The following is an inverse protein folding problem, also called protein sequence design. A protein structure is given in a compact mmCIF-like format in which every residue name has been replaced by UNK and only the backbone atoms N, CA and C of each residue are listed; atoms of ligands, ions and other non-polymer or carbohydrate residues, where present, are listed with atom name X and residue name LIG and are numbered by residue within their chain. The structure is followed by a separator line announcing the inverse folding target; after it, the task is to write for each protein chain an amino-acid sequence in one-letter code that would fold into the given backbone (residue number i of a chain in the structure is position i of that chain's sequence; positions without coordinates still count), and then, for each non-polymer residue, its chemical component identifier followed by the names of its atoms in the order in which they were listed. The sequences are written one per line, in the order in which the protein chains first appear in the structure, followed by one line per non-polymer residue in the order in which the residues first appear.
data_IF_647939105184
#
_entry.id   IF_647939105184
#
_cell.length_a   1.000
_cell.length_b   1.000
_cell.length_c   1.000
_cell.angle_alpha   90.00
_cell.angle_beta   90.00
_cell.angle_gamma   90.00
#
_symmetry.space_group_name_H-M   'P 1'
#
loop_
_entity.id
_entity.type
_entity.pdbx_description
1 polymer ?
#
# COMPACT_ATOMS: atom_id res chain seq x y z
N UNK A 1 -41.49 7.13 33.00
CA UNK A 1 -41.23 7.25 31.33
C UNK A 1 -41.07 8.75 30.64
N UNK A 2 -41.62 9.87 31.03
CA UNK A 2 -41.50 10.69 30.05
C UNK A 2 -40.18 11.42 30.56
N UNK A 3 -39.25 11.62 32.06
CA UNK A 3 -38.36 11.71 32.01
C UNK A 3 -37.21 11.37 31.42
N UNK A 4 -37.30 9.92 31.28
CA UNK A 4 -36.05 9.15 30.55
C UNK A 4 -36.44 9.85 28.86
N UNK A 5 -37.36 10.10 28.60
CA UNK A 5 -37.93 10.48 26.93
C UNK A 5 -37.08 11.92 26.39
N UNK A 6 -36.97 12.73 27.84
CA UNK A 6 -36.77 14.13 28.12
C UNK A 6 -35.03 14.12 27.79
N UNK A 7 -34.55 13.22 28.48
CA UNK A 7 -33.36 13.12 29.32
C UNK A 7 -32.23 12.58 27.50
N UNK A 8 -32.93 11.57 27.33
CA UNK A 8 -32.70 10.83 25.84
C UNK A 8 -32.51 12.21 24.89
N UNK A 9 -33.34 12.74 24.48
CA UNK A 9 -33.69 13.89 23.69
C UNK A 9 -32.66 14.96 23.74
N UNK A 10 -32.64 15.61 24.84
CA UNK A 10 -31.05 16.17 25.67
C UNK A 10 -29.89 16.06 24.99
N UNK A 11 -29.66 14.66 24.76
CA UNK A 11 -28.62 14.04 24.41
C UNK A 11 -27.85 14.42 22.81
N UNK A 12 -29.36 14.10 22.32
CA UNK A 12 -29.56 14.30 20.58
C UNK A 12 -29.03 15.23 20.36
N UNK A 13 -29.99 16.60 21.01
CA UNK A 13 -29.76 18.25 20.81
C UNK A 13 -28.50 18.19 20.79
N UNK A 14 -27.50 17.44 22.27
CA UNK A 14 -26.26 18.34 22.03
C UNK A 14 -25.08 17.70 21.03
N UNK A 15 -25.13 17.03 20.64
CA UNK A 15 -24.84 15.87 19.48
C UNK A 15 -25.36 17.08 17.93
N UNK A 16 -26.74 17.59 18.09
CA UNK A 16 -26.90 18.68 17.22
C UNK A 16 -26.29 19.66 16.71
N UNK A 17 -25.63 20.23 18.24
CA UNK A 17 -24.42 21.28 17.94
C UNK A 17 -23.70 21.47 17.11
N UNK A 18 -23.11 22.71 17.05
CA UNK A 18 -21.48 22.40 16.10
C UNK A 18 -20.54 21.98 16.61
N UNK A 19 -19.69 21.65 16.41
CA UNK A 19 -18.41 20.82 16.55
C UNK A 19 -18.72 19.59 17.57
N UNK A 20 -19.77 18.77 17.16
CA UNK A 20 -19.80 17.15 17.70
C UNK A 20 -19.45 16.87 16.26
N UNK A 21 -19.24 17.06 15.11
CA UNK A 21 -19.61 16.39 13.70
C UNK A 21 -17.52 16.00 13.62
N UNK A 22 -17.30 14.82 13.63
CA UNK A 22 -16.51 14.20 13.24
C UNK A 22 -16.06 13.17 11.66
N UNK A 23 -16.77 13.95 11.39
CA UNK A 23 -17.30 13.69 9.27
C UNK A 23 -15.72 14.56 8.76
N UNK A 24 -14.90 14.51 7.93
CA UNK A 24 -13.86 14.89 7.13
C UNK A 24 -14.37 15.30 5.43
N UNK A 25 -13.75 16.39 5.40
CA UNK A 25 -14.25 16.56 3.84
C UNK A 25 -13.22 15.85 2.78
N UNK A 26 -13.45 14.84 2.40
CA UNK A 26 -12.24 13.84 1.62
C UNK A 26 -13.11 14.51 0.19
N UNK A 27 -12.20 14.83 -0.98
CA UNK A 27 -10.98 14.46 -1.21
C UNK A 27 -10.22 16.18 -0.98
N UNK A 28 -10.99 16.72 -0.20
CA UNK A 28 -9.86 18.63 -0.29
C UNK A 28 -8.56 18.47 0.87
N UNK A 29 -7.85 19.64 -0.20
CA UNK A 29 -6.72 19.14 0.85
C UNK A 29 -6.19 20.03 2.11
N UNK A 30 -5.72 19.06 2.94
CA UNK A 30 -5.70 19.42 4.27
C UNK A 30 -6.55 18.57 4.82
N UNK A 31 -7.75 17.92 4.76
CA UNK A 31 -8.35 16.85 5.13
C UNK A 31 -7.92 15.25 4.77
N UNK A 32 -7.35 15.04 3.69
CA UNK A 32 -6.74 13.69 3.82
C UNK A 32 -6.38 12.93 4.68
N UNK A 33 -6.12 11.89 4.95
CA UNK A 33 -5.79 11.22 6.32
C UNK A 33 -4.29 11.08 6.30
N UNK A 34 -3.56 11.63 6.99
CA UNK A 34 -1.91 11.31 6.96
C UNK A 34 -1.84 10.09 7.47
N UNK A 35 -1.11 8.58 6.52
CA UNK A 35 -1.05 7.44 6.98
C UNK A 35 0.09 7.94 8.10
N UNK A 36 -0.06 6.46 9.18
CA UNK A 36 0.99 6.29 9.80
C UNK A 36 1.94 5.98 9.11
N UNK A 37 3.79 6.40 9.66
CA UNK A 37 5.54 5.97 8.98
C UNK A 37 4.96 4.83 8.89
N UNK A 38 3.97 3.16 9.74
CA UNK A 38 4.34 1.71 9.35
C UNK A 38 3.35 1.54 8.53
N UNK A 39 2.64 2.35 7.87
CA UNK A 39 1.32 2.16 6.66
C UNK A 39 1.55 1.57 6.01
N UNK A 40 0.77 0.19 5.37
CA UNK A 40 0.83 -1.01 4.36
C UNK A 40 -0.12 -0.33 2.57
N UNK A 41 0.61 0.74 2.44
CA UNK A 41 0.03 0.94 0.87
C UNK A 41 0.72 0.63 -0.24
N UNK A 42 0.72 1.22 -1.21
CA UNK A 42 1.37 0.80 -2.42
C UNK A 42 2.87 0.42 -2.31
N UNK A 43 3.42 -1.09 -3.00
CA UNK A 43 4.49 -1.29 -3.06
C UNK A 43 5.68 -0.36 -4.15
N UNK A 44 6.58 -0.39 -3.61
CA UNK A 44 7.69 0.53 -4.37
C UNK A 44 9.06 -0.46 -4.55
N UNK A 45 9.84 -0.44 -5.42
CA UNK A 45 10.97 -0.74 -5.84
C UNK A 45 11.57 0.14 -5.45
N UNK A 46 13.33 0.08 -4.29
CA UNK A 46 13.95 0.90 -3.91
C UNK A 46 15.10 1.05 -5.16
N UNK A 47 14.83 2.87 -5.90
CA UNK A 47 16.03 3.20 -6.96
C UNK A 47 17.12 2.83 -5.71
N UNK A 48 18.66 2.03 -6.80
CA UNK A 48 19.83 2.24 -6.17
C UNK A 48 20.50 3.08 -7.63
N UNK A 49 21.90 3.42 -7.36
CA UNK A 49 22.86 4.17 -8.73
C UNK A 49 22.10 3.99 -9.86
N UNK A 50 22.31 2.74 -10.59
CA UNK A 50 22.29 2.46 -11.90
C UNK A 50 20.67 1.15 -12.12
N UNK A 51 20.32 1.01 -10.95
CA UNK A 51 19.16 -0.16 -10.97
C UNK A 51 18.09 0.07 -9.63
N UNK A 52 17.15 -1.15 -9.60
CA UNK A 52 16.83 -1.52 -8.52
C UNK A 52 17.59 -1.98 -7.43
N UNK A 53 17.30 -1.59 -6.17
CA UNK A 53 18.33 -2.86 -5.16
C UNK A 53 17.94 -4.38 -5.57
N UNK A 54 17.33 -4.89 -5.79
CA UNK A 54 16.68 -6.01 -5.98
C UNK A 54 17.68 -7.45 -7.06
N UNK A 55 18.05 -8.15 -6.07
CA UNK A 55 18.55 -9.28 -6.58
C UNK A 55 18.19 -9.94 -7.20
N UNK A 56 16.57 -10.35 -7.13
CA UNK A 56 16.25 -11.43 -7.83
C UNK A 56 16.34 -12.79 -6.84
N UNK A 57 16.31 -12.94 -5.77
CA UNK A 57 16.50 -13.83 -5.01
C UNK A 57 15.72 -14.98 -4.56
N UNK A 58 14.24 -14.66 -5.30
CA UNK A 58 12.66 -15.12 -5.27
C UNK A 58 12.31 -15.15 -3.50
N UNK A 59 12.94 -15.03 -2.73
CA UNK A 59 12.36 -14.65 -1.18
C UNK A 59 10.58 -14.27 -1.15
N UNK A 60 10.78 -12.95 -1.70
CA UNK A 60 9.72 -12.27 -1.56
C UNK A 60 8.14 -13.02 -2.42
N UNK A 61 8.33 -13.20 -3.74
CA UNK A 61 7.48 -13.98 -4.11
C UNK A 61 7.01 -15.54 -3.54
N UNK A 62 7.91 -15.72 -2.40
CA UNK A 62 8.42 -17.71 -1.51
C UNK A 62 7.44 -17.34 -0.52
N UNK A 63 7.61 -15.79 0.35
CA UNK A 63 6.56 -15.69 1.30
C UNK A 63 5.38 -15.20 1.17
N UNK A 64 5.26 -14.49 -0.01
CA UNK A 64 3.50 -14.18 -0.23
C UNK A 64 2.55 -15.09 -0.30
N UNK A 65 1.92 -15.50 0.69
CA UNK A 65 0.61 -15.64 1.02
C UNK A 65 -0.48 -15.80 -0.39
N UNK A 66 -0.73 -15.05 -1.02
CA UNK A 66 -1.39 -14.62 -1.91
C UNK A 66 -0.31 -15.01 -3.40
N UNK A 67 0.39 -15.50 -3.33
CA UNK A 67 1.16 -15.87 -4.62
C UNK A 67 0.90 -14.62 -5.58
N UNK A 68 1.16 -13.46 -5.26
CA UNK A 68 0.57 -12.45 -6.43
C UNK A 68 1.46 -11.70 -6.96
N UNK A 69 3.11 -12.02 -6.67
CA UNK A 69 4.31 -11.61 -6.95
C UNK A 69 5.16 -12.56 -8.15
N UNK A 70 5.07 -11.95 -9.50
CA UNK A 70 6.03 -13.11 -10.38
C UNK A 70 7.60 -12.37 -10.65
N UNK A 71 8.53 -13.16 -10.82
CA UNK A 71 9.57 -12.65 -10.62
C UNK A 71 10.88 -13.46 -11.68
N UNK A 72 11.62 -12.59 -12.48
CA UNK A 72 12.10 -13.48 -13.89
C UNK A 72 13.61 -12.72 -13.64
N UNK A 73 14.76 -13.48 -13.28
CA UNK A 73 15.75 -12.96 -13.36
C UNK A 73 16.82 -13.03 -14.59
N UNK A 74 17.66 -11.75 -14.86
CA UNK A 74 18.79 -11.93 -15.79
C UNK A 74 19.96 -11.83 -14.82
N UNK A 75 21.01 -12.50 -15.67
CA UNK A 75 22.39 -11.71 -15.52
C UNK A 75 22.83 -10.49 -16.05
N UNK A 76 23.44 -9.85 -16.02
CA UNK A 76 24.59 -8.92 -16.56
C UNK A 76 25.62 -9.09 -16.89
N UNK A 77 26.34 -8.39 -17.97
CA UNK A 77 27.93 -8.81 -18.47
C UNK A 77 28.63 -8.87 -17.26
N UNK A 78 28.82 -8.42 -15.80
CA UNK A 78 29.45 -8.61 -15.12
C UNK A 78 28.69 -9.90 -13.80
N UNK A 79 28.00 -10.19 -14.51
CA UNK A 79 27.57 -11.48 -13.43
C UNK A 79 26.90 -10.92 -12.40
N UNK A 80 26.08 -10.09 -12.25
CA UNK A 80 25.55 -9.63 -11.43
C UNK A 80 24.18 -9.70 -11.34
N UNK A 81 22.77 -11.03 -11.14
CA UNK A 81 21.36 -10.77 -11.04
C UNK A 81 20.73 -9.86 -10.71
N UNK A 82 19.79 -9.43 -11.58
CA UNK A 82 18.68 -8.64 -11.31
C UNK A 82 17.40 -9.14 -11.77
N UNK A 83 16.53 -8.66 -11.58
CA UNK A 83 14.83 -8.74 -12.03
C UNK A 83 14.63 -8.08 -13.62
N UNK A 84 14.65 -9.05 -14.26
CA UNK A 84 14.20 -8.97 -15.78
C UNK A 84 13.13 -8.47 -15.39
N UNK A 85 12.10 -9.45 -15.07
CA UNK A 85 10.53 -8.93 -14.44
C UNK A 85 10.24 -9.18 -12.95
N UNK A 86 9.62 -8.06 -13.00
CA UNK A 86 9.06 -7.75 -11.05
C UNK A 86 7.77 -7.36 -11.97
N UNK A 87 6.46 -8.43 -11.00
CA UNK A 87 5.12 -7.84 -11.31
C UNK A 87 4.37 -8.21 -10.51
N UNK A 88 3.55 -7.46 -9.85
CA UNK A 88 2.61 -7.57 -8.40
C UNK A 88 1.02 -7.53 -9.08
N UNK A 89 0.20 -8.47 -8.59
CA UNK A 89 -0.98 -8.19 -9.08
C UNK A 89 -1.47 -7.96 -8.02
N UNK A 90 -2.16 -6.75 -7.86
CA UNK A 90 -3.03 -5.76 -6.58
C UNK A 90 -3.97 -6.47 -6.27
N UNK A 91 -4.67 -6.76 -7.43
CA UNK A 91 -6.41 -7.26 -7.08
C UNK A 91 -5.80 -8.83 -6.53
N UNK A 92 -4.95 -9.41 -6.31
CA UNK A 92 -4.21 -10.23 -5.66
C UNK A 92 -3.32 -10.53 -4.00
N UNK A 93 -2.88 -9.51 -3.71
CA UNK A 93 -2.72 -8.79 -2.80
C UNK A 93 -2.69 -8.10 -1.64
N UNK A 94 -2.83 -8.87 -0.49
CA UNK A 94 -3.38 -8.93 0.73
C UNK A 94 -2.80 -7.95 1.77
N UNK A 95 -2.09 -7.00 0.87
CA UNK A 95 -1.27 -5.73 2.09
C UNK A 95 -0.57 -5.96 3.05
N UNK A 96 0.10 -7.90 3.27
CA UNK A 96 0.25 -8.05 4.79
C UNK A 96 1.51 -7.56 5.35
N UNK A 97 2.89 -6.51 3.88
CA UNK A 97 4.05 -6.57 4.02
C UNK A 97 5.23 -7.88 4.52
N UNK A 98 4.42 -9.08 4.46
CA UNK A 98 5.68 -9.74 4.26
C UNK A 98 6.37 -10.01 3.02
N UNK A 99 6.79 -9.32 2.10
CA UNK A 99 7.31 -8.77 1.27
C UNK A 99 8.67 -8.07 1.85
N UNK A 100 8.11 -6.83 2.10
CA UNK A 100 9.18 -6.01 3.15
C UNK A 100 10.43 -6.66 3.96
N UNK A 101 9.57 -7.64 5.02
CA UNK A 101 10.27 -8.26 5.92
C UNK A 101 11.24 -9.29 5.81
N UNK A 102 10.35 -10.02 4.79
CA UNK A 102 11.72 -11.16 4.02
C UNK A 102 12.72 -10.68 2.93
N UNK A 103 12.28 -9.43 2.59
CA UNK A 103 13.53 -9.15 1.47
C UNK A 103 14.89 -8.79 2.57
N UNK A 104 15.90 -9.43 1.92
CA UNK A 104 17.29 -9.36 2.65
C UNK A 104 18.55 -8.15 2.74
N UNK A 105 17.90 -7.66 1.53
CA UNK A 105 18.74 -6.19 0.67
C UNK A 105 17.46 -4.95 0.36
N UNK A 106 16.32 -5.45 1.51
CA UNK A 106 15.54 -3.87 1.72
C UNK A 106 15.18 -3.42 0.27
N UNK A 107 15.19 -4.01 -0.60
CA UNK A 107 14.85 -3.44 -2.24
C UNK A 107 13.30 -3.73 -2.39
N UNK A 108 12.05 -4.09 -1.72
CA UNK A 108 10.86 -3.45 -1.51
C UNK A 108 10.14 -2.91 -0.45
N UNK A 109 9.36 -2.00 -0.51
CA UNK A 109 9.19 -1.01 0.40
C UNK A 109 7.62 -0.44 -0.03
N UNK A 110 6.84 -0.70 1.41
CA UNK A 110 5.48 0.05 1.43
C UNK A 110 5.09 1.19 1.65
N UNK A 111 4.59 1.95 0.95
CA UNK A 111 4.65 3.37 0.60
C UNK A 111 3.31 3.76 1.31
N UNK A 112 3.00 5.34 1.43
CA UNK A 112 1.76 6.20 2.27
C UNK A 112 0.62 5.81 1.17
N UNK A 113 0.59 5.32 -0.29
CA UNK A 113 -0.08 5.69 -1.08
C UNK A 113 -1.65 4.57 -1.08
N UNK A 114 -2.54 5.22 -0.93
CA UNK A 114 -3.57 4.10 -0.34
C UNK A 114 -4.71 4.74 -1.49
N UNK A 115 -4.75 5.62 -2.50
CA UNK A 115 -5.74 6.09 -3.64
C UNK A 115 -5.31 5.22 -4.40
N UNK A 116 -5.52 3.96 -4.44
CA UNK A 116 -5.07 2.65 -5.74
C UNK A 116 -5.99 2.32 -6.98
N UNK A 117 -7.36 3.15 -6.74
CA UNK A 117 -8.23 2.89 -7.64
C UNK A 117 -7.61 3.05 -8.87
N UNK A 118 -8.27 2.03 -10.22
CA UNK A 118 -8.00 2.22 -11.54
C UNK A 118 -9.42 1.48 -11.94
N UNK A 119 -9.68 2.16 -13.47
CA UNK A 119 -10.97 1.80 -13.93
C UNK A 119 -10.79 0.17 -14.96
N UNK A 120 -9.70 -0.13 -15.08
CA UNK A 120 -9.57 -1.55 -15.92
C UNK A 120 -8.73 -2.73 -15.02
N UNK A 121 -8.86 -3.86 -15.21
CA UNK A 121 -8.65 -5.03 -14.56
C UNK A 121 -6.61 -4.90 -14.76
N UNK A 122 -6.44 -4.69 -15.68
CA UNK A 122 -4.74 -4.45 -16.20
C UNK A 122 -3.88 -3.51 -15.93
N UNK A 123 -4.95 -2.77 -15.03
CA UNK A 123 -3.80 -1.24 -14.35
C UNK A 123 -4.25 -1.95 -12.81
N UNK A 124 -4.39 -2.88 -12.38
CA UNK A 124 -3.79 -3.32 -11.20
C UNK A 124 -2.86 -4.11 -11.25
N UNK A 125 -2.25 -4.73 -12.51
CA UNK A 125 -0.92 -5.53 -12.59
C UNK A 125 0.10 -4.66 -12.76
N UNK A 126 1.28 -4.25 -11.96
CA UNK A 126 1.86 -3.68 -11.57
C UNK A 126 3.38 -3.89 -12.01
N UNK A 127 3.67 -3.40 -13.21
CA UNK A 127 4.83 -3.65 -13.63
C UNK A 127 6.14 -3.23 -13.05
N UNK A 128 8.08 -3.28 -12.99
CA UNK A 128 9.12 -3.51 -12.74
C UNK A 128 9.08 -1.53 -12.70
N UNK A 129 8.65 -1.23 -13.80
CA UNK A 129 9.13 0.35 -14.05
C UNK A 129 8.05 1.07 -13.56
N UNK A 130 6.55 0.34 -12.96
CA UNK A 130 5.76 1.30 -12.20
C UNK A 130 5.76 1.31 -10.77
N UNK A 131 6.36 0.24 -10.33
CA UNK A 131 6.92 0.23 -9.08
C UNK A 131 7.91 0.54 -8.53
N UNK A 132 9.14 1.19 -9.65
CA UNK A 132 10.30 1.93 -9.59
C UNK A 132 9.72 3.24 -9.48
N UNK A 133 9.97 4.25 -8.27
CA UNK A 133 9.25 5.48 -7.99
C UNK A 133 10.22 6.16 -7.31
#
# INVERSE_FOLDING_TARGET
MIKEFIQGLWITFKHLGPGNTTTVQYPRKGHRLQPAERFRGLHRLVPDHDREKCVACYLCPTVCPAKCITVESAENVKGEKYPKVYKIDLLRCIFCGYCVEACPVEAIEMTGDYELANYHREDFTFDKDRLVR
#
